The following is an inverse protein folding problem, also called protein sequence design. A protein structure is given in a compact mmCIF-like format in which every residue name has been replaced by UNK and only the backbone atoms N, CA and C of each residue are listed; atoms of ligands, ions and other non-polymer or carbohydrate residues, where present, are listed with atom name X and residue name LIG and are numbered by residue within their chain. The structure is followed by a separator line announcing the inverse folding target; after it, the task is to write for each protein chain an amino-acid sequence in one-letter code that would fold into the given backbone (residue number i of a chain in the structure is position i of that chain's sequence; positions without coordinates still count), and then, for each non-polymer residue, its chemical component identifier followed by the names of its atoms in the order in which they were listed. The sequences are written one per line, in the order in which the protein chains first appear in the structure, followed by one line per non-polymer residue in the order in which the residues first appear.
data_IF_486760794301
#
_entry.id   IF_486760794301
#
_cell.length_a   1.000
_cell.length_b   1.000
_cell.length_c   1.000
_cell.angle_alpha   90.00
_cell.angle_beta   90.00
_cell.angle_gamma   90.00
#
_symmetry.space_group_name_H-M   'P 1'
#
loop_
_entity.id
_entity.type
_entity.pdbx_description
1 polymer ?
#
# COMPACT_ATOMS: atom_id res chain seq x y z
N UNK A 1 -19.55 -4.14 17.38
CA UNK A 1 -19.32 -3.78 16.17
C UNK A 1 -19.90 -4.90 15.30
N UNK A 2 -20.68 -4.90 14.78
CA UNK A 2 -21.13 -5.85 13.56
C UNK A 2 -19.83 -6.08 12.44
N UNK A 3 -20.66 -7.15 12.04
CA UNK A 3 -19.38 -8.00 10.90
C UNK A 3 -19.84 -6.64 9.60
N UNK A 4 -21.22 -5.94 9.70
CA UNK A 4 -21.18 -4.94 8.52
C UNK A 4 -20.10 -3.20 8.67
N UNK A 5 -19.99 -3.54 9.87
CA UNK A 5 -18.66 -1.96 10.04
C UNK A 5 -17.29 -2.65 9.57
N UNK A 6 -17.28 -3.41 8.71
CA UNK A 6 -16.06 -4.21 7.84
C UNK A 6 -16.03 -3.01 6.61
N UNK A 7 -16.98 -2.98 5.86
CA UNK A 7 -17.35 -1.98 4.57
C UNK A 7 -17.12 -0.78 4.41
N UNK A 8 -17.05 0.21 5.57
CA UNK A 8 -16.23 1.37 6.24
C UNK A 8 -15.43 1.38 6.05
N UNK A 9 -14.49 0.54 6.47
CA UNK A 9 -13.30 0.36 6.15
C UNK A 9 -12.26 0.34 4.76
N UNK A 10 -12.56 -0.38 3.57
CA UNK A 10 -12.29 -0.06 2.41
C UNK A 10 -13.20 0.50 1.41
N UNK A 11 -14.65 0.54 1.82
CA UNK A 11 -15.33 1.95 0.79
C UNK A 11 -15.56 3.24 1.70
N UNK A 12 -15.00 4.74 0.91
CA UNK A 12 -14.89 5.44 1.46
C UNK A 12 -16.03 6.07 0.49
N UNK A 13 -16.57 7.41 1.72
CA UNK A 13 -17.28 8.97 0.19
C UNK A 13 -16.08 9.33 -0.26
N UNK A 14 -16.76 9.40 -1.49
CA UNK A 14 -15.70 10.57 -2.68
C UNK A 14 -14.69 9.51 -3.08
N UNK A 15 -14.85 8.12 -2.70
CA UNK A 15 -13.57 7.07 -3.42
C UNK A 15 -14.32 7.19 -4.85
N UNK A 16 -13.37 6.95 -5.78
CA UNK A 16 -13.70 6.43 -6.87
C UNK A 16 -13.52 4.80 -7.07
N UNK A 17 -14.36 4.37 -7.78
CA UNK A 17 -14.38 2.86 -7.32
C UNK A 17 -14.76 2.67 -8.96
N UNK A 18 -14.46 1.03 -9.68
CA UNK A 18 -14.76 0.02 -10.99
C UNK A 18 -16.17 -0.86 -10.34
N UNK A 19 -16.71 -0.58 -11.54
CA UNK A 19 -18.60 -1.46 -11.37
C UNK A 19 -17.99 -2.01 -12.89
N UNK A 20 -18.25 -2.98 -12.53
CA UNK A 20 -18.46 -4.43 -13.50
C UNK A 20 -20.06 -4.51 -13.19
N UNK A 21 -20.83 -4.30 -14.84
CA UNK A 21 -21.91 -4.72 -14.96
C UNK A 21 -21.69 -5.65 -15.97
N UNK A 22 -22.04 -7.02 -15.23
CA UNK A 22 -22.24 -8.15 -16.76
C UNK A 22 -23.60 -7.82 -17.33
N UNK A 23 -23.25 -8.62 -19.01
CA UNK A 23 -23.82 -8.45 -20.11
C UNK A 23 -24.56 -9.66 -20.46
N UNK A 24 -25.48 -9.81 -21.39
CA UNK A 24 -26.25 -10.99 -21.79
C UNK A 24 -25.22 -11.92 -22.48
N UNK A 25 -23.95 -11.43 -22.40
CA UNK A 25 -23.41 -12.42 -23.86
C UNK A 25 -22.39 -13.04 -22.59
N UNK A 26 -22.15 -13.11 -21.54
CA UNK A 26 -21.23 -13.20 -20.18
C UNK A 26 -19.82 -12.33 -20.14
N UNK A 27 -20.16 -11.25 -21.48
CA UNK A 27 -19.09 -10.49 -20.62
C UNK A 27 -19.26 -9.77 -19.54
N UNK A 28 -18.24 -8.83 -19.13
CA UNK A 28 -18.52 -7.94 -18.30
C UNK A 28 -18.05 -6.49 -18.43
N UNK A 29 -19.27 -5.34 -18.99
CA UNK A 29 -18.97 -3.95 -19.01
C UNK A 29 -18.12 -3.35 -17.99
N UNK A 30 -16.81 -2.88 -18.00
CA UNK A 30 -16.60 -2.03 -17.13
C UNK A 30 -16.71 -0.63 -17.21
N UNK A 31 -17.24 0.27 -15.98
CA UNK A 31 -17.15 1.31 -15.90
C UNK A 31 -16.45 2.06 -14.67
N UNK A 32 -16.58 3.59 -13.87
CA UNK A 32 -16.20 3.69 -13.12
C UNK A 32 -17.21 4.54 -12.28
N UNK A 33 -17.23 4.68 -11.32
CA UNK A 33 -18.15 5.39 -10.09
C UNK A 33 -17.59 6.43 -9.47
N UNK A 34 -18.68 7.50 -8.63
CA UNK A 34 -17.63 7.84 -7.13
C UNK A 34 -18.86 6.98 -5.86
N UNK A 35 -18.20 7.23 -4.40
CA UNK A 35 -19.51 6.92 -4.23
C UNK A 35 -19.77 8.33 -3.50
N UNK A 36 -20.94 8.67 -3.18
CA UNK A 36 -21.00 9.22 -2.50
C UNK A 36 -21.54 9.26 -0.80
N UNK A 37 -22.35 8.11 -0.70
CA UNK A 37 -22.42 8.23 0.43
C UNK A 37 -22.51 6.21 0.74
N UNK A 38 -22.12 6.16 1.76
CA UNK A 38 -21.80 4.84 2.89
C UNK A 38 -22.40 4.40 3.83
N UNK A 39 -23.54 3.97 4.66
CA UNK A 39 -24.34 3.36 5.69
C UNK A 39 -24.58 2.08 5.50
N UNK A 40 -23.76 1.39 6.78
CA UNK A 40 -23.31 0.11 6.38
C UNK A 40 -22.96 -1.09 5.49
N UNK A 41 -24.13 -1.15 4.80
CA UNK A 41 -24.03 -2.52 3.84
C UNK A 41 -24.33 -1.61 2.62
N UNK A 42 -25.07 -0.32 2.66
CA UNK A 42 -25.75 0.39 1.48
C UNK A 42 -24.76 1.20 0.93
N UNK A 43 -24.48 1.27 -0.53
CA UNK A 43 -23.61 2.29 -0.71
C UNK A 43 -24.48 2.99 -2.41
N UNK A 44 -24.15 4.36 -2.12
CA UNK A 44 -24.77 4.84 -2.83
C UNK A 44 -23.78 5.43 -4.06
N UNK A 45 -23.87 5.16 -5.10
CA UNK A 45 -23.14 5.19 -6.41
C UNK A 45 -23.38 6.17 -7.41
N UNK A 46 -22.65 7.35 -7.52
CA UNK A 46 -22.99 7.80 -9.24
C UNK A 46 -21.94 7.55 -10.18
N UNK A 47 -23.19 6.98 -11.11
CA UNK A 47 -21.88 6.49 -12.61
C UNK A 47 -21.62 7.65 -13.47
N UNK A 48 -20.15 6.91 -14.47
CA UNK A 48 -19.46 8.59 -14.79
C UNK A 48 -20.08 8.75 -15.76
N UNK A 49 -21.10 8.18 -16.37
CA UNK A 49 -21.39 8.61 -18.07
C UNK A 49 -22.90 8.43 -17.53
N UNK A 50 -23.62 9.33 -18.55
CA UNK A 50 -25.06 9.89 -18.66
C UNK A 50 -25.79 8.31 -19.31
N UNK A 51 -25.45 7.76 -19.98
CA UNK A 51 -25.83 6.87 -20.87
C UNK A 51 -24.72 6.05 -21.26
N UNK A 52 -25.75 4.76 -20.41
CA UNK A 52 -24.96 3.40 -20.79
C UNK A 52 -25.10 2.91 -22.51
N UNK A 53 -23.85 2.05 -22.83
CA UNK A 53 -24.24 1.71 -24.08
C UNK A 53 -25.55 0.80 -24.09
N UNK A 54 -26.23 0.85 -25.60
CA UNK A 54 -27.35 -0.38 -25.88
C UNK A 54 -27.61 -1.45 -24.86
N UNK A 55 -26.94 -1.94 -25.28
CA UNK A 55 -26.61 -3.27 -24.64
C UNK A 55 -26.34 -3.71 -23.39
N UNK A 56 -26.35 -2.56 -22.19
CA UNK A 56 -25.95 -2.61 -21.06
C UNK A 56 -27.26 -1.90 -19.94
N UNK A 57 -28.21 -2.87 -19.70
CA UNK A 57 -29.05 -2.71 -18.59
C UNK A 57 -29.01 -2.70 -17.46
N UNK A 58 -29.17 -1.49 -16.54
CA UNK A 58 -29.50 -2.07 -15.20
C UNK A 58 -30.82 -2.22 -14.52
N UNK A 59 -31.09 -3.15 -13.78
CA UNK A 59 -32.46 -3.32 -13.21
C UNK A 59 -32.06 -3.90 -11.45
N UNK A 60 -33.31 -3.45 -11.01
CA UNK A 60 -33.63 -3.55 -9.53
C UNK A 60 -33.01 -5.15 -9.35
N UNK A 61 -32.11 -5.57 -8.34
CA UNK A 61 -31.88 -7.07 -7.92
C UNK A 61 -30.43 -7.87 -8.79
N UNK A 62 -30.16 -7.00 -9.93
CA UNK A 62 -29.15 -7.14 -10.73
C UNK A 62 -27.67 -7.11 -9.90
N UNK A 63 -26.97 -8.03 -10.08
CA UNK A 63 -26.07 -8.55 -9.31
C UNK A 63 -24.53 -7.42 -10.07
N UNK A 64 -23.96 -6.46 -9.04
CA UNK A 64 -22.53 -6.12 -9.55
C UNK A 64 -21.26 -6.09 -8.76
N UNK A 65 -20.12 -6.18 -9.45
CA UNK A 65 -19.21 -6.15 -9.61
C UNK A 65 -18.37 -4.93 -8.94
N UNK A 66 -18.39 -4.66 -7.71
CA UNK A 66 -17.28 -3.23 -7.11
C UNK A 66 -15.99 -3.30 -7.01
N UNK A 67 -14.54 -2.74 -7.01
CA UNK A 67 -13.75 -3.37 -7.27
C UNK A 67 -13.30 -1.75 -6.75
N UNK A 68 -13.09 -1.36 -5.53
CA UNK A 68 -12.30 -0.57 -5.00
C UNK A 68 -10.56 -0.74 -5.19
N UNK A 69 -9.52 0.29 -4.99
CA UNK A 69 -8.03 0.11 -4.77
C UNK A 69 -7.52 1.33 -3.67
N UNK A 70 -7.17 1.07 -3.15
CA UNK A 70 -6.47 2.13 -2.10
C UNK A 70 -4.90 1.56 -2.36
N UNK A 71 -3.79 2.56 -2.17
CA UNK A 71 -2.24 2.41 -2.06
C UNK A 71 -1.88 1.15 -2.75
N UNK A 72 -2.66 0.75 -3.65
CA UNK A 72 -1.96 -0.04 -4.84
C UNK A 72 -2.06 -1.88 -3.84
N UNK A 73 -3.50 -1.90 -3.29
CA UNK A 73 -4.16 -3.46 -2.91
C UNK A 73 -5.25 -2.79 -3.97
N UNK A 74 -5.91 -3.81 -4.67
CA UNK A 74 -7.07 -4.05 -5.18
C UNK A 74 -7.94 -4.72 -4.07
N UNK A 75 -9.69 -4.53 -3.55
CA UNK A 75 -10.38 -5.12 -3.47
C UNK A 75 -11.77 -5.19 -4.35
N UNK A 76 -12.14 -6.19 -4.27
CA UNK A 76 -13.52 -6.66 -5.32
C UNK A 76 -14.41 -7.18 -4.04
N UNK A 77 -15.78 -6.42 -4.08
CA UNK A 77 -17.00 -6.83 -3.69
C UNK A 77 -18.00 -6.92 -4.58
N UNK A 78 -18.90 -7.95 -4.46
CA UNK A 78 -20.42 -8.20 -4.98
C UNK A 78 -21.21 -7.19 -4.13
N UNK A 79 -22.00 -6.38 -5.27
CA UNK A 79 -23.28 -5.79 -4.67
C UNK A 79 -24.77 -5.96 -5.62
N UNK A 80 -25.91 -6.10 -4.44
CA UNK A 80 -26.83 -5.45 -5.69
C UNK A 80 -27.43 -4.45 -5.52
N UNK A 81 -28.44 -4.39 -6.82
CA UNK A 81 -28.86 -2.57 -7.32
C UNK A 81 -30.33 -3.07 -6.11
N UNK A 82 -30.71 -2.01 -5.16
CA UNK A 82 -31.52 -1.93 -4.28
C UNK A 82 -32.76 -1.01 -5.11
N UNK A 83 -31.91 0.14 -5.54
CA UNK A 83 -33.17 1.21 -6.26
C UNK A 83 -32.18 1.83 -7.06
N UNK A 84 -32.84 2.13 -8.32
CA UNK A 84 -32.46 3.10 -9.32
C UNK A 84 -32.57 4.54 -9.27
N UNK A 85 -31.92 5.58 -8.56
CA UNK A 85 -32.25 7.11 -8.18
C UNK A 85 -32.70 7.89 -9.73
N UNK A 86 -33.45 8.61 -9.79
CA UNK A 86 -33.99 9.81 -10.90
C UNK A 86 -32.42 9.98 -11.73
N UNK A 87 -31.38 10.19 -10.78
CA UNK A 87 -30.17 11.03 -11.28
C UNK A 87 -28.94 10.42 -11.10
N UNK A 88 -28.83 9.33 -12.16
CA UNK A 88 -27.40 8.14 -12.18
C UNK A 88 -27.21 7.83 -10.89
N UNK A 89 -28.03 8.27 -9.84
CA UNK A 89 -27.66 7.71 -8.51
C UNK A 89 -28.10 5.82 -8.11
N UNK A 90 -27.57 4.88 -8.56
CA UNK A 90 -27.83 3.74 -7.85
C UNK A 90 -27.30 3.44 -6.30
N UNK A 91 -28.38 3.35 -5.97
CA UNK A 91 -28.63 2.44 -4.53
C UNK A 91 -27.81 1.05 -4.41
N UNK A 92 -26.63 0.28 -3.80
CA UNK A 92 -26.11 -0.74 -4.29
C UNK A 92 -26.18 -1.19 -2.15
N UNK A 93 -26.87 -2.39 -2.12
CA UNK A 93 -26.37 -3.38 -0.97
C UNK A 93 -25.09 -4.19 -1.20
N UNK A 94 -24.28 -3.98 -0.71
CA UNK A 94 -22.79 -5.00 -0.28
C UNK A 94 -23.10 -6.42 -0.26
N UNK A 95 -22.70 -7.23 -0.87
CA UNK A 95 -23.06 -8.84 -0.73
C UNK A 95 -21.80 -9.51 -0.83
N UNK A 96 -21.90 -10.03 0.56
CA UNK A 96 -20.45 -10.99 0.42
C UNK A 96 -19.18 -10.36 1.19
N UNK A 97 -18.15 -11.32 1.25
CA UNK A 97 -16.75 -11.05 1.79
C UNK A 97 -15.92 -10.12 0.43
N UNK A 98 -15.48 -9.01 1.46
CA UNK A 98 -14.26 -8.10 0.80
C UNK A 98 -13.30 -9.35 0.20
N UNK A 99 -12.90 -9.59 -1.09
CA UNK A 99 -12.06 -10.32 -1.74
C UNK A 99 -11.06 -9.41 -1.67
N UNK A 100 -9.78 -9.21 -1.66
CA UNK A 100 -8.58 -8.73 -1.85
C UNK A 100 -7.99 -8.91 -3.34
N UNK A 101 -8.78 -8.33 -4.07
CA UNK A 101 -8.21 -8.83 -5.38
C UNK A 101 -6.52 -8.08 -5.85
N UNK A 102 -5.67 -9.23 -5.62
CA UNK A 102 -4.28 -8.81 -5.70
C UNK A 102 -4.07 -8.72 -7.62
N UNK A 103 -5.05 -7.95 -8.23
CA UNK A 103 -4.89 -7.73 -9.18
C UNK A 103 -3.12 -8.07 -10.51
N UNK A 104 -2.41 -8.84 -9.82
CA UNK A 104 -0.81 -8.10 -9.96
C UNK A 104 -0.53 -9.84 -9.71
N UNK A 105 0.16 -10.36 -10.96
CA UNK A 105 0.72 -11.75 -10.81
C UNK A 105 2.21 -11.64 -10.24
N UNK A 106 2.72 -10.80 -10.33
CA UNK A 106 4.32 -9.60 -9.88
C UNK A 106 4.21 -8.60 -8.94
N UNK A 107 4.69 -8.43 -8.12
CA UNK A 107 5.08 -7.33 -7.23
C UNK A 107 5.65 -6.63 -8.14
N UNK A 108 5.46 -5.37 -7.90
CA UNK A 108 6.65 -3.93 -8.16
C UNK A 108 7.23 -3.67 -7.30
N UNK A 109 8.32 -2.71 -7.52
CA UNK A 109 9.05 -2.06 -7.00
C UNK A 109 9.66 -0.59 -7.85
N UNK A 110 9.59 0.24 -7.33
CA UNK A 110 10.10 1.81 -7.83
C UNK A 110 11.56 1.35 -7.63
N UNK A 111 12.55 1.66 -8.89
CA UNK A 111 14.11 1.69 -8.42
C UNK A 111 14.79 2.14 -9.66
N UNK A 112 15.77 2.70 -9.23
CA UNK A 112 16.58 3.38 -10.41
C UNK A 112 17.41 2.49 -11.27
N UNK A 113 17.05 2.09 -12.19
CA UNK A 113 18.39 0.98 -12.96
C UNK A 113 18.98 1.81 -14.36
N UNK A 114 19.81 1.24 -14.64
CA UNK A 114 20.56 1.79 -15.81
C UNK A 114 19.49 1.15 -17.17
N UNK A 115 19.33 1.49 -18.17
CA UNK A 115 18.09 1.30 -19.06
C UNK A 115 18.60 1.43 -20.31
N UNK A 116 18.44 0.64 -21.44
CA UNK A 116 18.89 0.95 -23.21
C UNK A 116 17.91 0.31 -23.16
N UNK A 117 17.12 1.41 -24.25
CA UNK A 117 15.90 0.60 -25.23
C UNK A 117 16.58 1.22 -26.92
N UNK A 118 15.76 0.32 -27.52
CA UNK A 118 16.20 0.37 -29.22
C UNK A 118 14.60 0.26 -29.77
N UNK A 119 14.43 1.04 -30.63
CA UNK A 119 13.20 0.90 -32.03
C UNK A 119 13.85 -0.22 -32.89
N UNK A 120 13.27 -1.42 -33.08
CA UNK A 120 14.22 -2.00 -34.15
C UNK A 120 13.32 -1.71 -35.45
N UNK A 121 13.81 -1.69 -36.48
CA UNK A 121 13.20 -1.32 -37.76
C UNK A 121 12.30 -2.18 -37.97
N UNK A 122 12.54 -3.47 -37.75
CA UNK A 122 11.20 -4.37 -38.17
C UNK A 122 10.71 -4.97 -36.99
N UNK A 123 8.99 -4.57 -36.94
CA UNK A 123 8.09 -5.49 -35.75
C UNK A 123 7.80 -6.54 -35.66
N UNK A 124 8.20 -7.47 -36.49
CA UNK A 124 8.03 -8.43 -36.21
C UNK A 124 8.54 -9.56 -35.39
N UNK A 125 8.01 -10.16 -34.95
CA UNK A 125 8.09 -11.21 -33.52
C UNK A 125 8.93 -12.26 -33.82
N UNK A 126 9.03 -12.53 -34.45
CA UNK A 126 9.62 -13.36 -34.80
C UNK A 126 11.33 -13.08 -35.53
N UNK A 127 11.80 -12.38 -36.38
CA UNK A 127 12.67 -12.02 -36.67
C UNK A 127 13.70 -11.02 -35.31
N UNK A 128 12.61 -10.43 -34.33
CA UNK A 128 12.96 -10.02 -33.08
C UNK A 128 13.29 -10.93 -31.91
N UNK A 129 12.76 -12.51 -32.33
CA UNK A 129 13.13 -13.20 -31.36
C UNK A 129 14.70 -13.66 -31.71
N UNK A 130 14.49 -14.21 -33.14
CA UNK A 130 16.29 -14.80 -33.66
C UNK A 130 17.07 -13.38 -33.45
N UNK A 131 16.90 -11.96 -33.50
CA UNK A 131 18.18 -11.33 -33.15
C UNK A 131 18.00 -11.23 -31.47
N UNK A 132 16.81 -11.15 -30.69
CA UNK A 132 17.39 -11.12 -29.16
C UNK A 132 18.22 -12.56 -29.14
N UNK A 133 17.67 -13.33 -29.55
CA UNK A 133 18.51 -14.78 -29.59
C UNK A 133 20.11 -14.73 -29.85
N UNK A 134 20.51 -14.23 -30.81
CA UNK A 134 21.64 -13.86 -31.42
C UNK A 134 22.55 -13.03 -30.54
N UNK A 135 22.18 -11.96 -30.03
CA UNK A 135 22.68 -10.93 -29.27
C UNK A 135 22.86 -11.77 -27.80
N UNK A 136 21.91 -12.39 -27.13
CA UNK A 136 22.24 -12.92 -25.90
C UNK A 136 23.48 -14.29 -25.99
N UNK A 137 23.24 -14.82 -27.08
CA UNK A 137 24.32 -16.10 -27.10
C UNK A 137 25.84 -15.48 -27.68
N UNK A 138 26.04 -13.96 -28.24
CA UNK A 138 27.14 -13.02 -28.43
C UNK A 138 27.47 -12.71 -27.23
N UNK A 139 27.00 -12.41 -25.94
CA UNK A 139 26.96 -11.86 -24.58
C UNK A 139 27.57 -13.10 -23.97
N UNK A 140 26.92 -14.59 -23.55
CA UNK A 140 26.91 -15.49 -23.14
C UNK A 140 28.55 -16.10 -23.67
N UNK A 141 28.73 -16.37 -24.96
CA UNK A 141 30.39 -16.46 -25.13
C UNK A 141 31.12 -15.41 -24.83
N UNK A 142 30.97 -14.27 -24.93
CA UNK A 142 32.15 -13.06 -24.33
C UNK A 142 32.13 -13.52 -22.86
N UNK A 143 31.08 -13.42 -21.91
CA UNK A 143 31.12 -13.94 -20.50
C UNK A 143 31.84 -15.43 -20.69
N UNK A 144 31.68 -16.22 -21.26
CA UNK A 144 32.44 -17.43 -21.46
C UNK A 144 34.12 -17.01 -21.70
N UNK A 145 33.90 -16.56 -22.63
CA UNK A 145 35.41 -16.49 -22.74
C UNK A 145 36.15 -15.49 -22.00
N UNK A 146 35.48 -14.25 -20.96
CA UNK A 146 36.15 -14.29 -20.13
C UNK A 146 36.51 -15.18 -18.55
N UNK A 147 35.62 -15.47 -18.63
CA UNK A 147 35.77 -16.79 -17.74
C UNK A 147 37.10 -17.24 -17.73
N UNK A 148 37.29 -18.26 -19.00
CA UNK A 148 38.39 -18.76 -19.59
C UNK A 148 39.71 -18.46 -19.01
N UNK A 149 39.79 -17.05 -19.61
CA UNK A 149 40.75 -15.94 -19.70
C UNK A 149 41.07 -16.00 -18.25
N UNK A 150 40.27 -16.13 -16.86
CA UNK A 150 40.66 -15.96 -15.64
C UNK A 150 41.16 -17.06 -15.46
N UNK A 151 40.34 -18.33 -15.78
CA UNK A 151 41.18 -19.78 -15.11
C UNK A 151 42.40 -19.85 -15.69
N UNK A 152 42.31 -19.95 -17.53
CA UNK A 152 44.24 -20.31 -17.52
C UNK A 152 45.32 -19.04 -17.05
N UNK A 153 44.89 -18.01 -16.79
CA UNK A 153 45.51 -17.19 -16.10
C UNK A 153 46.61 -18.02 -14.91
N UNK A 154 45.32 -18.44 -14.08
CA UNK A 154 45.41 -18.84 -12.46
C UNK A 154 46.36 -20.33 -12.51
N UNK A 155 46.25 -21.01 -14.00
CA UNK A 155 46.88 -22.67 -14.27
C UNK A 155 48.21 -22.28 -14.05
N UNK A 156 48.76 -21.58 -14.68
CA UNK A 156 50.11 -20.85 -15.07
C UNK A 156 51.38 -20.28 -13.74
N UNK A 157 51.15 -21.31 -12.58
CA UNK A 157 51.79 -21.69 -11.67
C UNK A 157 52.81 -22.58 -11.59
N UNK A 158 53.50 -22.40 -12.68
CA UNK A 158 55.39 -23.10 -12.93
C UNK A 158 56.14 -22.14 -12.15
N UNK A 159 55.71 -22.24 -10.91
CA UNK A 159 57.44 -22.50 -9.99
C UNK A 159 57.02 -22.56 -8.55
N UNK A 160 57.41 -23.55 -7.76
CA UNK A 160 57.13 -23.51 -6.49
C UNK A 160 58.14 -22.54 -5.49
N UNK A 161 57.41 -21.49 -5.61
CA UNK A 161 58.37 -20.30 -4.51
C UNK A 161 56.39 -20.09 -4.31
N UNK A 162 56.59 -20.31 -3.12
CA UNK A 162 55.09 -20.18 -1.74
C UNK A 162 55.22 -18.36 -2.50
N UNK A 163 53.88 -18.36 -2.85
CA UNK A 163 53.71 -16.91 -3.13
C UNK A 163 53.55 -15.93 -1.78
N UNK A 164 54.55 -14.90 -1.78
CA UNK A 164 54.24 -13.40 -0.73
C UNK A 164 52.77 -13.22 -0.75
N UNK A 165 52.08 -12.72 0.38
CA UNK A 165 50.83 -12.66 0.57
C UNK A 165 51.08 -11.14 -0.33
N UNK A 166 50.56 -11.28 -1.85
CA UNK A 166 50.20 -10.41 -2.06
C UNK A 166 48.87 -10.02 -1.87
N UNK A 167 48.29 -8.78 -1.02
CA UNK A 167 47.09 -8.20 -1.40
C UNK A 167 46.71 -8.65 -2.42
N UNK A 168 45.66 -10.00 -2.78
CA UNK A 168 44.62 -9.91 -4.08
C UNK A 168 43.82 -8.72 -3.82
N UNK A 169 44.16 -7.14 -4.62
CA UNK A 169 43.67 -6.28 -5.10
C UNK A 169 43.14 -7.27 -6.28
N UNK A 170 41.51 -7.13 -5.78
CA UNK A 170 40.22 -7.92 -6.74
C UNK A 170 40.55 -7.49 -7.99
N UNK A 171 40.58 -8.66 -8.73
CA UNK A 171 41.05 -8.14 -10.12
C UNK A 171 39.80 -7.40 -10.76
N UNK A 172 40.39 -6.33 -11.26
CA UNK A 172 39.29 -4.56 -11.43
C UNK A 172 38.08 -5.13 -12.36
N UNK A 173 37.29 -5.33 -12.25
CA UNK A 173 35.79 -5.49 -13.22
C UNK A 173 35.83 -4.54 -14.19
N UNK A 174 36.66 -3.17 -14.64
CA UNK A 174 36.50 -2.15 -15.29
C UNK A 174 35.97 -2.09 -16.70
N UNK A 175 36.75 -2.46 -17.26
CA UNK A 175 36.29 -2.31 -18.91
C UNK A 175 35.17 -2.55 -19.32
N UNK A 176 34.69 -3.61 -18.93
CA UNK A 176 33.03 -3.80 -19.43
C UNK A 176 31.84 -3.53 -18.76
N UNK A 177 32.15 -2.91 -17.63
CA UNK A 177 31.60 -1.95 -16.25
C UNK A 177 31.42 -0.85 -16.96
N UNK A 178 32.54 -0.28 -17.40
CA UNK A 178 32.57 1.39 -17.85
C UNK A 178 31.29 2.12 -18.86
N UNK A 179 30.85 0.53 -20.25
CA UNK A 179 29.99 1.18 -20.89
C UNK A 179 28.58 1.12 -20.29
N UNK A 180 28.54 1.08 -19.07
CA UNK A 180 27.12 0.87 -18.32
C UNK A 180 27.05 2.24 -17.23
N UNK A 181 28.78 2.35 -17.02
CA UNK A 181 28.72 3.22 -15.96
C UNK A 181 28.24 4.62 -16.14
N UNK A 182 28.54 5.01 -17.33
CA UNK A 182 28.14 6.13 -18.42
C UNK A 182 26.87 6.13 -18.73
N UNK A 183 25.85 5.08 -18.19
CA UNK A 183 24.42 5.68 -18.72
C UNK A 183 23.49 5.49 -17.37
N UNK A 184 22.73 6.89 -17.40
CA UNK A 184 22.06 7.56 -16.19
C UNK A 184 21.38 6.71 -15.75
N UNK A 185 20.98 6.31 -14.72
CA UNK A 185 20.20 5.26 -14.61
C UNK A 185 18.86 6.23 -14.45
N UNK A 186 17.51 5.45 -14.90
CA UNK A 186 16.20 5.92 -15.52
C UNK A 186 15.50 5.57 -13.83
N UNK A 187 14.65 6.06 -13.53
CA UNK A 187 13.71 5.69 -12.64
C UNK A 187 12.73 4.75 -13.28
N UNK A 188 12.25 3.50 -12.97
CA UNK A 188 11.80 2.20 -13.02
C UNK A 188 11.11 1.75 -12.30
N UNK A 189 9.79 1.86 -12.29
CA UNK A 189 8.70 0.74 -12.08
C UNK A 189 8.91 -0.74 -12.79
N UNK A 190 9.66 -1.60 -11.84
CA UNK A 190 9.77 -2.80 -12.23
C UNK A 190 9.22 -3.99 -11.74
N UNK A 191 8.40 -5.01 -12.88
CA UNK A 191 8.17 -6.29 -12.18
C UNK A 191 8.53 -7.77 -12.62
N UNK A 192 7.90 -8.63 -12.43
CA UNK A 192 8.55 -9.72 -13.34
C UNK A 192 7.80 -10.20 -14.59
N UNK A 193 6.69 -9.45 -14.64
CA UNK A 193 5.88 -9.42 -16.06
C UNK A 193 6.44 -7.81 -16.73
N UNK A 194 6.97 -7.14 -16.37
CA UNK A 194 7.05 -6.18 -17.19
C UNK A 194 7.39 -5.08 -16.31
N UNK A 195 7.88 -3.91 -17.20
CA UNK A 195 8.63 -2.19 -16.71
C UNK A 195 7.62 -1.29 -16.76
N UNK A 196 7.92 -0.19 -16.08
CA UNK A 196 7.31 1.09 -16.45
C UNK A 196 8.56 1.75 -16.62
N UNK A 197 8.91 2.81 -17.57
CA UNK A 197 9.92 3.71 -17.23
C UNK A 197 9.72 4.85 -17.94
N UNK A 198 10.02 6.03 -17.48
CA UNK A 198 9.62 7.39 -18.47
C UNK A 198 10.43 7.97 -19.75
N UNK A 199 9.48 7.80 -21.09
CA UNK A 199 10.67 8.05 -21.70
C UNK A 199 10.38 9.49 -22.08
N UNK A 200 11.51 9.73 -23.57
CA UNK A 200 11.01 11.31 -24.33
C UNK A 200 10.39 11.43 -25.46
N UNK A 201 9.58 10.53 -25.81
CA UNK A 201 9.27 9.90 -27.38
C UNK A 201 7.99 9.07 -26.56
N UNK A 202 6.50 9.40 -27.41
CA UNK A 202 5.60 9.02 -27.48
C UNK A 202 5.66 7.25 -28.02
N UNK A 203 5.30 6.28 -27.63
CA UNK A 203 5.18 4.97 -28.04
C UNK A 203 3.42 4.14 -28.27
N UNK A 204 3.24 4.34 -29.16
CA UNK A 204 1.84 3.44 -29.82
C UNK A 204 1.60 2.48 -29.20
N UNK A 205 0.33 1.80 -28.77
CA UNK A 205 0.02 1.19 -27.56
C UNK A 205 0.40 -0.27 -28.87
N UNK A 206 1.19 -1.67 -28.28
CA UNK A 206 1.48 -2.51 -29.50
C UNK A 206 2.70 -2.74 -29.76
N UNK A 207 3.96 -1.40 -30.19
CA UNK A 207 5.25 -1.51 -30.36
C UNK A 207 6.11 -1.84 -29.60
N UNK A 208 6.52 -2.42 -30.29
CA UNK A 208 7.80 -3.64 -29.77
C UNK A 208 9.22 -2.98 -29.89
N UNK A 209 9.80 -3.38 -28.62
CA UNK A 209 11.12 -2.79 -28.27
C UNK A 209 11.68 -3.72 -27.77
N UNK A 210 13.07 -3.22 -28.03
CA UNK A 210 14.62 -4.33 -27.06
C UNK A 210 14.98 -3.60 -26.18
N UNK A 211 14.82 -4.15 -24.97
CA UNK A 211 15.55 -3.24 -23.82
C UNK A 211 16.69 -4.53 -23.01
N UNK A 212 17.69 -3.40 -22.78
CA UNK A 212 18.40 -4.32 -22.23
C UNK A 212 18.81 -3.18 -20.32
N UNK A 213 19.26 -3.80 -19.44
CA UNK A 213 18.78 -3.16 -17.86
C UNK A 213 19.96 -4.10 -17.35
N UNK A 214 20.54 -3.42 -16.45
CA UNK A 214 21.28 -3.47 -15.49
C UNK A 214 20.64 -3.87 -14.38
N UNK A 215 20.89 -5.29 -13.86
CA UNK A 215 19.88 -5.52 -12.66
C UNK A 215 20.95 -6.16 -11.50
N UNK A 216 21.22 -5.06 -10.40
CA UNK A 216 21.90 -4.82 -9.68
C UNK A 216 22.22 -6.01 -8.36
N UNK A 217 21.20 -6.71 -8.41
CA UNK A 217 20.65 -7.55 -7.37
C UNK A 217 21.33 -9.15 -7.20
N UNK A 218 21.38 -9.24 -8.22
CA UNK A 218 22.81 -9.68 -8.80
C UNK A 218 23.29 -8.90 -10.22
N UNK A 219 24.46 -8.63 -10.16
CA UNK A 219 25.26 -7.70 -11.30
C UNK A 219 25.20 -8.43 -12.82
N UNK A 220 24.20 -7.93 -13.50
CA UNK A 220 23.45 -9.17 -14.32
C UNK A 220 23.08 -8.03 -15.59
N UNK A 221 23.58 -8.31 -16.72
CA UNK A 221 22.45 -7.49 -17.83
C UNK A 221 21.31 -8.20 -18.30
N UNK A 222 20.22 -8.01 -18.25
CA UNK A 222 18.91 -8.36 -18.68
C UNK A 222 18.71 -8.00 -20.28
N UNK A 223 18.14 -8.87 -21.36
CA UNK A 223 17.80 -8.69 -22.28
C UNK A 223 16.40 -9.14 -22.31
N UNK A 224 15.97 -8.08 -23.04
CA UNK A 224 14.08 -8.96 -22.57
C UNK A 224 13.89 -7.82 -24.32
N UNK A 225 12.68 -8.85 -25.17
CA UNK A 225 11.75 -7.73 -25.82
C UNK A 225 11.03 -7.70 -25.12
N UNK A 226 9.95 -6.44 -25.37
CA UNK A 226 8.58 -5.69 -24.57
C UNK A 226 8.14 -5.18 -25.61
N UNK A 227 6.62 -5.51 -25.17
CA UNK A 227 5.68 -4.64 -26.21
C UNK A 227 4.99 -3.76 -24.98
N UNK A 228 4.93 -2.31 -25.81
CA UNK A 228 3.75 -0.95 -25.06
C UNK A 228 2.70 -1.23 -24.92
N UNK A 229 2.40 -1.28 -23.94
CA UNK A 229 0.76 -1.83 -23.40
C UNK A 229 -0.19 -0.36 -22.97
N UNK A 230 0.78 0.37 -22.63
CA UNK A 230 0.02 1.98 -22.13
C UNK A 230 1.09 2.82 -22.30
N UNK A 231 0.77 4.11 -22.79
CA UNK A 231 2.10 5.04 -23.00
C UNK A 231 0.65 6.31 -22.88
N UNK A 232 1.40 7.63 -21.64
CA UNK A 232 0.99 8.43 -21.11
C UNK A 232 1.31 9.57 -20.93
N UNK A 233 0.85 10.67 -21.45
CA UNK A 233 1.85 11.64 -21.27
C UNK A 233 2.24 12.35 -19.42
N UNK A 234 3.45 12.00 -19.14
CA UNK A 234 3.60 12.82 -18.14
C UNK A 234 3.16 14.26 -17.21
N UNK A 235 2.27 14.51 -16.71
CA UNK A 235 2.17 15.84 -16.62
C UNK A 235 2.88 16.36 -15.32
N UNK A 236 3.44 15.59 -14.45
CA UNK A 236 4.22 15.77 -13.35
C UNK A 236 5.75 16.37 -14.05
N UNK A 237 5.94 16.59 -15.33
CA UNK A 237 7.47 16.91 -15.43
C UNK A 237 7.48 17.82 -15.95
N UNK A 238 7.19 19.09 -15.63
CA UNK A 238 7.16 20.49 -15.70
C UNK A 238 6.82 20.70 -17.32
N UNK A 239 6.70 21.93 -17.79
CA UNK A 239 6.21 22.04 -19.27
C UNK A 239 7.45 22.31 -20.37
N UNK A 240 8.77 22.12 -19.88
CA UNK A 240 9.58 22.65 -20.78
C UNK A 240 9.90 21.12 -21.75
N UNK A 241 9.62 20.19 -21.41
CA UNK A 241 9.74 19.14 -22.12
C UNK A 241 8.67 18.06 -21.85
N UNK A 242 8.42 17.04 -22.79
CA UNK A 242 7.01 16.28 -23.22
C UNK A 242 8.22 15.00 -22.57
N UNK A 243 7.33 14.24 -21.32
CA UNK A 243 8.08 12.95 -20.76
C UNK A 243 6.49 12.19 -20.73
N UNK A 244 7.11 11.02 -20.70
CA UNK A 244 5.91 10.05 -21.30
C UNK A 244 6.05 8.96 -19.99
N UNK A 245 5.19 8.53 -19.58
CA UNK A 245 4.93 7.63 -18.82
C UNK A 245 4.72 6.06 -19.43
N UNK A 246 5.60 5.51 -19.89
CA UNK A 246 5.62 4.33 -20.89
C UNK A 246 5.17 2.47 -19.82
N UNK A 247 4.68 1.81 -19.96
CA UNK A 247 4.23 0.46 -19.53
C UNK A 247 4.91 -0.61 -20.35
N UNK A 248 5.19 -1.14 -20.49
CA UNK A 248 5.46 -2.32 -21.15
C UNK A 248 5.52 -3.82 -20.77
N UNK A 249 5.03 -4.72 -21.28
CA UNK A 249 5.00 -6.08 -21.00
C UNK A 249 6.30 -6.98 -21.49
N UNK A 250 6.81 -7.86 -21.12
CA UNK A 250 7.67 -8.45 -21.21
C UNK A 250 7.27 -9.99 -22.34
N UNK A 251 7.77 -10.48 -23.45
CA UNK A 251 6.96 -10.64 -24.51
C UNK A 251 8.41 -11.66 -24.95
N UNK A 252 9.42 -11.85 -24.75
CA UNK A 252 10.40 -12.99 -24.43
C UNK A 252 11.56 -11.70 -23.34
N UNK A 253 11.62 -13.30 -22.63
CA UNK A 253 12.36 -12.78 -21.52
C UNK A 253 13.10 -14.36 -21.17
N UNK A 254 14.47 -14.15 -20.92
CA UNK A 254 14.97 -15.54 -20.38
C UNK A 254 14.11 -15.69 -18.88
N UNK A 255 14.40 -17.02 -18.52
CA UNK A 255 13.94 -17.47 -17.33
C UNK A 255 14.85 -17.21 -16.29
N UNK A 256 15.83 -17.07 -16.51
CA UNK A 256 16.76 -17.06 -15.44
C UNK A 256 17.23 -15.42 -15.39
N UNK A 257 17.03 -14.55 -16.69
CA UNK A 257 17.04 -13.26 -16.00
C UNK A 257 15.68 -12.89 -15.99
N UNK A 258 14.63 -13.53 -16.02
CA UNK A 258 13.23 -13.06 -14.92
C UNK A 258 13.54 -13.43 -13.74
N UNK A 259 14.49 -15.01 -12.92
CA UNK A 259 14.39 -15.11 -11.98
C UNK A 259 15.49 -14.32 -10.96
N UNK A 260 16.47 -13.06 -11.81
CA UNK A 260 17.41 -12.19 -11.47
C UNK A 260 16.68 -11.17 -10.97
N UNK A 261 15.66 -10.84 -12.07
CA UNK A 261 14.44 -9.53 -11.61
C UNK A 261 13.42 -9.76 -10.37
N UNK A 262 12.94 -10.92 -10.29
CA UNK A 262 12.16 -11.08 -9.18
C UNK A 262 12.91 -11.24 -7.54
N UNK A 263 14.19 -12.05 -8.06
CA UNK A 263 15.04 -12.48 -6.50
C UNK A 263 15.59 -10.57 -6.22
N UNK A 264 15.87 -9.61 -7.17
CA UNK A 264 16.12 -8.22 -6.86
C UNK A 264 15.16 -7.30 -6.60
N UNK A 265 13.64 -7.70 -7.03
CA UNK A 265 12.88 -7.08 -6.49
C UNK A 265 12.58 -7.64 -4.98
N UNK A 266 12.30 -8.64 -4.38
CA UNK A 266 12.25 -9.67 -2.85
C UNK A 266 13.86 -9.09 -2.10
N UNK A 267 14.84 -8.61 -2.88
CA UNK A 267 15.82 -8.33 -1.71
C UNK A 267 15.76 -6.67 -1.45
N UNK A 268 15.07 -5.99 -2.42
CA UNK A 268 14.84 -4.75 -2.23
C UNK A 268 13.62 -4.53 -1.16
N UNK A 269 12.69 -5.28 -1.46
CA UNK A 269 11.57 -5.13 -0.08
C UNK A 269 12.15 -5.67 0.83
N UNK A 270 12.73 -6.36 1.14
CA UNK A 270 12.98 -7.50 2.22
C UNK A 270 13.95 -6.03 3.01
N UNK A 271 14.88 -5.39 2.57
CA UNK A 271 15.63 -4.35 3.24
C UNK A 271 14.89 -3.42 3.26
N UNK A 272 13.91 -2.54 2.47
CA UNK A 272 12.73 -1.50 2.87
C UNK A 272 12.09 -2.38 4.24
N UNK A 273 11.72 -3.35 4.43
CA UNK A 273 10.72 -3.39 5.43
C UNK A 273 11.51 -3.80 6.77
N UNK A 274 13.15 -4.20 6.66
CA UNK A 274 14.07 -4.14 7.68
C UNK A 274 14.07 -2.87 7.89
N UNK A 275 14.66 -1.88 7.33
CA UNK A 275 14.13 -0.33 7.36
C UNK A 275 13.24 0.51 8.37
N UNK A 276 12.52 0.22 7.46
CA UNK A 276 10.78 0.16 8.88
C UNK A 276 11.29 -0.07 10.16
N UNK A 277 11.03 -1.22 9.89
CA UNK A 277 11.13 -1.80 11.39
C UNK A 277 12.35 -1.66 11.75
N UNK A 278 13.37 -0.93 11.79
CA UNK A 278 14.65 -0.36 12.32
C UNK A 278 14.28 1.15 12.87
N UNK A 279 13.21 1.61 11.94
CA UNK A 279 12.61 3.04 12.56
C UNK A 279 11.73 2.87 13.28
N UNK A 280 10.40 1.89 13.09
CA UNK A 280 9.93 1.74 14.60
C UNK A 280 10.41 1.45 15.98
N UNK A 281 11.73 0.84 15.42
CA UNK A 281 12.60 -0.03 17.33
C UNK A 281 13.03 1.28 17.55
N UNK A 282 13.95 2.43 16.67
CA UNK A 282 14.48 3.58 17.19
C UNK A 282 13.98 4.69 18.20
N UNK A 283 12.45 4.60 17.28
CA UNK A 283 11.59 5.44 17.62
C UNK A 283 11.29 5.39 18.90
N UNK A 284 10.34 3.96 19.55
CA UNK A 284 10.05 3.69 20.73
C UNK A 284 10.99 4.00 21.87
N UNK A 285 12.51 3.55 21.73
CA UNK A 285 13.97 3.27 22.51
C UNK A 285 14.14 5.64 22.52
N UNK A 286 13.68 6.34 21.51
CA UNK A 286 14.05 7.49 21.77
C UNK A 286 12.89 8.39 23.22
N UNK A 287 11.75 7.97 22.45
CA UNK A 287 10.49 7.85 23.36
C UNK A 287 10.67 7.41 24.59
N UNK A 288 10.75 6.21 24.94
CA UNK A 288 11.60 5.94 26.29
C UNK A 288 12.43 6.75 27.10
N UNK A 289 13.32 7.32 26.47
CA UNK A 289 14.65 7.77 26.93
C UNK A 289 14.49 9.43 27.24
N UNK A 290 13.44 9.63 26.25
CA UNK A 290 13.07 10.96 27.06
C UNK A 290 11.90 10.98 27.80
N UNK A 291 11.21 9.93 27.99
CA UNK A 291 10.37 10.01 29.31
C UNK A 291 11.10 9.81 30.02
N UNK A 292 12.14 8.88 29.99
CA UNK A 292 13.03 8.79 31.31
C UNK A 292 13.71 10.23 31.91
N UNK A 293 14.44 11.16 31.52
CA UNK A 293 14.80 12.28 31.35
C UNK A 293 13.76 13.45 31.84
N UNK A 294 12.54 13.47 31.17
CA UNK A 294 11.56 14.56 31.50
C UNK A 294 10.76 14.03 32.46
N UNK A 295 10.83 12.69 32.68
CA UNK A 295 9.55 12.29 34.41
C UNK A 295 10.55 12.38 35.64
N UNK A 296 12.04 12.69 36.11
CA UNK A 296 12.46 13.50 36.88
C UNK A 296 11.98 14.57 37.36
N UNK A 297 11.67 15.62 36.45
CA UNK A 297 10.64 17.17 36.78
C UNK A 297 9.40 16.97 37.05
N UNK A 298 8.74 16.21 36.15
CA UNK A 298 7.01 16.00 35.64
C UNK A 298 6.95 15.16 36.75
N UNK A 299 7.28 14.11 37.22
CA UNK A 299 7.06 13.18 38.60
C UNK A 299 6.42 14.06 39.47
N UNK A 300 7.20 14.84 39.97
CA UNK A 300 6.84 16.11 41.45
C UNK A 300 5.63 16.56 41.04
N UNK A 301 5.09 17.34 39.68
CA UNK A 301 4.21 18.16 39.98
C UNK A 301 3.22 17.09 39.78
N UNK A 302 3.00 15.72 38.87
CA UNK A 302 1.93 15.25 38.94
C UNK A 302 1.66 14.58 40.12
N UNK A 303 2.86 14.35 40.94
CA UNK A 303 2.31 13.80 42.72
C UNK A 303 1.89 15.40 43.39
N UNK A 304 2.56 16.34 43.20
CA UNK A 304 1.78 17.25 44.21
C UNK A 304 0.15 17.27 43.49
N UNK A 305 0.02 17.73 42.09
CA UNK A 305 -1.18 17.50 41.60
C UNK A 305 -2.10 16.51 42.49
N UNK A 306 -1.85 15.34 42.65
CA UNK A 306 -2.59 14.10 42.88
C UNK A 306 -3.13 14.84 44.44
N UNK A 307 -1.84 15.12 45.16
CA UNK A 307 -1.65 15.64 46.67
C UNK A 307 -2.82 16.74 47.08
N UNK A 308 -3.35 17.40 46.22
CA UNK A 308 -3.77 19.00 45.90
C UNK A 308 -5.31 18.29 45.92
N UNK A 309 -5.81 17.36 45.10
CA UNK A 309 -7.40 17.07 44.57
C UNK A 309 -7.51 16.15 45.34
N UNK A 310 -6.64 15.05 46.23
CA UNK A 310 -7.14 14.60 47.67
C UNK A 310 -7.07 15.26 48.69
N UNK A 311 -6.51 16.71 48.76
CA UNK A 311 -6.82 17.43 49.93
C UNK A 311 -8.36 18.01 49.79
N UNK A 312 -8.37 18.70 48.57
CA UNK A 312 -9.73 19.06 47.80
C UNK A 312 -11.06 18.27 48.39
N UNK A 313 -10.53 17.01 47.93
CA UNK A 313 -11.70 15.50 47.83
C UNK A 313 -11.90 15.85 49.81
N UNK A 314 -11.08 15.61 50.64
CA UNK A 314 -11.09 15.17 51.80
C UNK A 314 -12.23 16.81 52.65
N UNK A 315 -11.35 17.95 51.65
CA UNK A 315 -12.30 19.12 52.28
C UNK A 315 -14.02 19.55 52.02
N UNK A 316 -14.27 18.81 50.71
CA UNK A 316 -15.65 18.72 50.88
C UNK A 316 -15.96 17.48 51.22
N UNK A 317 -15.93 16.95 51.97
CA UNK A 317 -15.98 15.26 52.53
C UNK A 317 -16.22 16.03 53.70
N UNK A 318 -15.16 17.15 54.59
CA UNK A 318 -15.87 17.71 55.94
C UNK A 318 -16.80 18.16 55.77
N UNK A 319 -16.91 19.18 54.81
CA UNK A 319 -17.95 19.99 54.54
C UNK A 319 -19.22 19.32 54.98
N UNK A 320 -19.43 18.45 53.45
CA UNK A 320 -20.35 17.58 53.78
C UNK A 320 -20.92 16.91 55.18
N UNK A 321 -20.02 16.19 55.86
CA UNK A 321 -20.41 15.89 56.90
C UNK A 321 -20.87 16.83 58.26
N UNK A 322 -20.02 18.08 58.16
CA UNK A 322 -20.95 19.12 58.75
C UNK A 322 -21.97 19.60 58.73
N UNK A 323 -21.96 19.12 57.87
CA UNK A 323 -23.59 19.78 56.66
C UNK A 323 -24.72 19.20 57.36
N UNK A 324 -24.53 17.83 56.58
CA UNK A 324 -25.62 16.49 57.49
C UNK A 324 -25.78 16.60 59.10
N UNK A 325 -24.42 17.00 60.10
CA UNK A 325 -24.43 16.65 61.47
C UNK A 325 -25.69 18.16 61.87
N UNK A 326 -24.99 19.26 61.06
CA UNK A 326 -25.93 20.72 60.80
C UNK A 326 -27.16 20.38 61.10
N UNK A 327 -28.03 19.99 59.48
CA UNK A 327 -29.19 19.42 59.26
C UNK A 327 -29.77 18.44 60.31
N UNK A 328 -29.22 17.39 60.99
CA UNK A 328 -29.33 16.59 61.79
C UNK A 328 -30.04 16.95 62.94
N UNK A 329 -29.43 17.62 63.61
CA UNK A 329 -29.96 18.78 64.71
C UNK A 329 -31.03 19.65 64.83
N UNK A 330 -30.75 20.48 62.96
CA UNK A 330 -31.96 21.58 62.99
C UNK A 330 -33.10 20.91 61.84
N UNK A 331 -33.30 19.68 61.50
CA UNK A 331 -34.12 19.29 60.75
C UNK A 331 -35.58 19.40 61.28
N UNK A 332 -36.58 20.53 60.47
CA UNK A 332 -37.41 20.98 60.51
C UNK A 332 -38.16 19.51 60.64
N UNK A 333 -39.00 19.05 61.89
CA UNK A 333 -39.77 17.78 61.41
C UNK A 333 -40.37 17.69 59.96
N UNK A 334 -40.15 16.37 59.31
CA UNK A 334 -40.68 16.33 57.77
C UNK A 334 -42.53 16.14 58.20
N UNK A 335 -43.01 16.46 57.50
CA UNK A 335 -44.74 16.10 57.47
C UNK A 335 -45.02 14.83 57.72
N UNK A 336 -44.65 13.86 57.33
CA UNK A 336 -44.61 12.64 57.72
C UNK A 336 -44.36 12.33 58.86
N UNK A 337 -43.72 12.66 59.16
CA UNK A 337 -42.93 12.38 61.01
C UNK A 337 -43.74 12.77 61.82
N UNK A 338 -44.72 14.54 61.71
CA UNK A 338 -45.82 14.98 62.11
C UNK A 338 -47.02 14.24 62.12
N UNK A 339 -47.27 14.05 60.78
CA UNK A 339 -48.02 12.85 60.81
C UNK A 339 -48.34 11.72 61.23
N UNK A 340 -46.80 11.02 61.33
CA UNK A 340 -46.68 9.95 62.46
C UNK A 340 -46.87 9.97 64.13
N UNK A 341 -46.26 10.89 63.88
CA UNK A 341 -46.41 11.17 65.80
C UNK A 341 -47.56 12.29 66.25
N UNK A 342 -48.54 12.58 65.14
CA UNK A 342 -49.86 12.79 65.70
C UNK A 342 -50.36 11.66 65.29
N UNK A 343 -50.51 10.15 64.70
CA UNK A 343 -51.03 9.18 64.53
C UNK A 343 -50.78 8.49 65.75
N UNK A 344 -49.34 8.19 66.27
CA UNK A 344 -49.18 7.67 67.81
C UNK A 344 -50.15 8.29 68.83
N UNK A 345 -50.21 9.85 68.96
CA UNK A 345 -50.65 10.45 70.01
C UNK A 345 -52.08 10.04 70.11
N UNK A 346 -53.15 10.22 68.59
CA UNK A 346 -54.04 9.84 69.05
C UNK A 346 -54.44 8.25 69.36
N UNK A 347 -53.79 7.26 68.78
CA UNK A 347 -53.97 5.92 68.81
C UNK A 347 -53.61 6.11 70.59
N UNK A 348 -52.04 6.61 71.17
CA UNK A 348 -52.26 6.49 72.70
C UNK A 348 -53.32 6.61 73.59
N UNK A 349 -53.85 8.13 72.92
CA UNK A 349 -55.21 8.72 73.72
C UNK A 349 -56.52 7.69 73.78
N UNK A 350 -56.58 7.15 72.66
CA UNK A 350 -57.68 6.09 72.34
C UNK A 350 -57.63 4.69 73.38
N UNK A 351 -56.29 4.16 73.56
CA UNK A 351 -55.96 3.63 74.58
C UNK A 351 -56.08 4.01 76.31
N UNK A 352 -56.63 4.84 76.24
CA UNK A 352 -56.73 5.25 77.53
C UNK A 352 -55.73 6.06 78.96
N UNK A 353 -54.48 6.24 78.40
CA UNK A 353 -53.17 6.63 78.27
C UNK A 353 -52.66 8.31 78.10
#
# INVERSE_FOLDING_TARGET
MGDFDQYANFFTSGMKVGVGIPMPNAEVFRDWALIHNIEEDLVSLQLSRDQLPVNVHLHVGQILELRGGQDGSGYSCRAIIVTEGDEREILLRLIGEIITDELREFYRIDAFLPIKYYIPNEQHLEILKDEWEARRWKRQEKELERKLQRWDGAIIGTSANLPQERHQEAPVEEEADEAWDTIIPLAANISGGGIRVITHQYYETGTILLLEMLVPGPRRIVDSVVRVVFASRNYAAGKDQEYYNTAMKYVYIDERDRDAIINHISTVQLKRIRQLRERYLFRSAADDVEDVLLSSGRRWVLIGRRAVFTLLFLAIVLIMVLYFKHYSVQHPKNEIEETFEGGIRRYLKKLGK
#
